data_IF_133234630712
#
_entry.id   IF_133234630712
#
_cell.length_a   1.000
_cell.length_b   1.000
_cell.length_c   1.000
_cell.angle_alpha   90.00
_cell.angle_beta   90.00
_cell.angle_gamma   90.00
#
_symmetry.space_group_name_H-M   'P 1'
#
loop_
_entity.id
_entity.type
_entity.pdbx_description
1 polymer ?
#
# COMPACT_ATOMS: atom_id res chain seq x y z
N UNK A 1 64.77 34.44 17.08
CA UNK A 1 64.17 34.35 14.96
C UNK A 1 64.02 32.85 14.89
N UNK A 2 64.06 32.00 15.73
CA UNK A 2 64.20 30.40 15.70
C UNK A 2 62.78 29.76 15.95
N UNK A 3 62.36 30.62 17.36
CA UNK A 3 61.04 30.14 18.38
C UNK A 3 59.58 30.01 17.62
N UNK A 4 59.85 30.93 16.92
CA UNK A 4 58.22 31.51 16.15
C UNK A 4 57.86 30.31 14.62
N UNK A 5 58.91 30.42 14.38
CA UNK A 5 58.94 29.44 13.16
C UNK A 5 58.54 27.56 13.65
N UNK A 6 58.97 27.14 14.41
CA UNK A 6 59.25 26.06 15.14
C UNK A 6 57.45 26.03 15.03
N UNK A 7 56.60 27.05 17.03
CA UNK A 7 55.79 26.85 16.85
C UNK A 7 54.07 27.02 15.83
N UNK A 8 54.25 27.63 14.87
CA UNK A 8 53.48 27.73 13.70
C UNK A 8 53.55 26.36 13.03
N UNK A 9 54.86 25.86 12.92
CA UNK A 9 55.02 24.00 12.61
C UNK A 9 54.24 23.58 12.79
N UNK A 10 54.32 23.59 14.38
CA UNK A 10 53.85 22.58 15.28
C UNK A 10 52.03 22.74 15.61
N UNK A 11 51.20 23.64 15.10
CA UNK A 11 50.20 23.93 15.60
C UNK A 11 49.20 23.51 13.76
N UNK A 12 50.15 23.58 12.68
CA UNK A 12 49.62 23.20 11.54
C UNK A 12 50.37 21.62 11.32
N UNK A 13 50.93 20.57 12.47
CA UNK A 13 50.92 19.56 11.96
C UNK A 13 49.98 19.03 13.47
N UNK A 14 49.67 19.50 14.39
CA UNK A 14 48.53 19.05 15.18
C UNK A 14 47.32 19.08 14.37
N UNK A 15 46.62 20.24 13.90
CA UNK A 15 45.23 20.58 13.04
C UNK A 15 45.46 19.52 11.91
N UNK A 16 46.62 19.17 10.92
CA UNK A 16 46.64 18.11 10.21
C UNK A 16 46.24 16.77 10.68
N UNK A 17 46.76 16.17 11.70
CA UNK A 17 46.45 14.84 12.54
C UNK A 17 45.34 14.47 12.95
N UNK A 18 44.92 15.71 13.53
CA UNK A 18 43.34 15.84 13.91
C UNK A 18 42.33 15.90 13.01
N UNK A 19 42.51 16.42 11.65
CA UNK A 19 41.49 16.19 10.50
C UNK A 19 42.18 14.08 9.97
N UNK A 20 43.50 14.30 10.02
CA UNK A 20 43.56 12.74 9.50
C UNK A 20 42.79 11.67 10.33
N UNK A 21 43.01 11.85 11.89
CA UNK A 21 42.16 10.93 12.39
C UNK A 21 40.61 11.30 12.07
N UNK A 22 40.07 12.39 12.05
CA UNK A 22 39.00 12.29 11.71
C UNK A 22 38.57 11.86 10.42
N UNK A 23 39.07 12.07 9.13
CA UNK A 23 39.09 11.19 7.93
C UNK A 23 38.82 9.81 8.41
N UNK A 24 39.75 9.25 8.69
CA UNK A 24 40.28 8.05 9.70
C UNK A 24 38.90 7.40 10.46
N UNK A 25 38.15 7.84 11.01
CA UNK A 25 37.07 7.81 11.81
C UNK A 25 35.36 7.50 10.34
N UNK A 26 35.69 8.68 9.62
CA UNK A 26 34.82 8.49 8.53
C UNK A 26 35.10 7.47 7.59
N UNK A 27 36.17 7.05 7.34
CA UNK A 27 36.43 6.23 6.46
C UNK A 27 35.82 5.08 7.14
N UNK A 28 36.52 4.42 8.87
CA UNK A 28 35.47 3.40 9.06
C UNK A 28 34.18 3.19 9.05
N UNK A 29 33.48 4.02 9.21
CA UNK A 29 32.23 4.30 9.09
C UNK A 29 31.78 3.84 7.63
N UNK A 30 31.90 4.50 6.63
CA UNK A 30 31.90 3.72 5.39
C UNK A 30 31.96 2.29 5.04
N UNK A 31 33.47 2.51 5.51
CA UNK A 31 33.36 0.81 5.39
C UNK A 31 32.07 0.01 6.07
N UNK A 32 31.97 0.63 7.11
CA UNK A 32 31.04 -0.48 8.03
C UNK A 32 29.69 -0.44 6.98
N UNK A 33 29.20 0.55 6.46
CA UNK A 33 27.87 0.56 5.40
C UNK A 33 28.24 0.19 4.48
N UNK A 34 29.31 -0.20 3.98
CA UNK A 34 29.53 -0.85 2.47
C UNK A 34 29.35 -2.70 2.95
N UNK A 35 29.75 -2.92 4.03
CA UNK A 35 29.38 -3.79 4.46
C UNK A 35 27.78 -4.13 4.59
N UNK A 36 26.98 -3.25 5.78
CA UNK A 36 25.67 -3.50 5.74
C UNK A 36 25.00 -3.20 4.24
N UNK A 37 25.23 -2.70 3.28
CA UNK A 37 25.22 -2.68 1.60
C UNK A 37 25.61 -4.27 1.43
N UNK A 38 26.73 -4.77 1.14
CA UNK A 38 27.06 -5.89 0.81
C UNK A 38 25.88 -7.52 1.13
N UNK A 39 25.64 -6.85 2.59
CA UNK A 39 24.84 -7.79 2.84
C UNK A 39 23.35 -7.26 2.49
N UNK A 40 23.01 -5.97 2.36
CA UNK A 40 21.75 -5.54 1.92
C UNK A 40 21.20 -6.40 0.28
N UNK A 41 22.46 -6.46 -0.62
CA UNK A 41 22.60 -7.21 -1.40
C UNK A 41 22.44 -8.21 -1.59
N UNK A 42 23.68 -9.34 -0.77
CA UNK A 42 23.11 -10.82 -0.58
C UNK A 42 21.68 -11.53 -0.62
N UNK A 43 20.95 -10.34 0.61
CA UNK A 43 19.49 -10.70 1.10
C UNK A 43 18.82 -10.36 -0.34
N UNK A 44 19.10 -9.05 -0.95
CA UNK A 44 18.39 -9.14 -2.31
C UNK A 44 18.03 -9.88 -2.78
N UNK A 45 19.35 -10.46 -3.37
CA UNK A 45 19.82 -12.25 -3.84
C UNK A 45 18.90 -12.93 -3.62
N UNK A 46 19.05 -13.31 -2.40
CA UNK A 46 18.11 -14.48 -1.66
C UNK A 46 16.88 -14.26 -1.82
N UNK A 47 16.09 -13.34 -1.66
CA UNK A 47 14.81 -13.14 -2.26
C UNK A 47 14.29 -13.05 -3.08
N UNK A 48 15.44 -12.93 -4.07
CA UNK A 48 14.65 -12.66 -5.47
C UNK A 48 14.78 -14.50 -5.97
N UNK A 49 15.81 -14.99 -4.86
CA UNK A 49 15.68 -16.60 -5.09
C UNK A 49 14.61 -17.60 -4.47
N UNK A 50 14.73 -16.85 -3.81
CA UNK A 50 12.95 -17.31 -2.89
C UNK A 50 11.99 -17.21 -3.85
N UNK A 51 12.12 -15.99 -4.37
CA UNK A 51 11.08 -15.68 -5.34
C UNK A 51 10.97 -16.55 -6.49
N UNK A 52 11.94 -16.77 -6.71
CA UNK A 52 11.81 -17.95 -8.45
C UNK A 52 11.46 -19.46 -7.68
N UNK A 53 12.35 -19.47 -6.32
CA UNK A 53 11.69 -21.04 -6.13
C UNK A 53 10.44 -20.71 -5.78
N UNK A 54 9.40 -19.96 -5.70
CA UNK A 54 8.14 -19.85 -5.32
C UNK A 54 7.39 -19.60 -6.75
N UNK A 55 8.15 -19.05 -7.45
CA UNK A 55 7.61 -19.11 -9.31
C UNK A 55 7.72 -20.23 -9.64
N UNK A 56 7.15 -21.67 -9.95
CA UNK A 56 7.42 -22.69 -10.99
C UNK A 56 6.71 -22.19 -12.11
N UNK A 57 6.94 -22.51 -13.30
CA UNK A 57 6.56 -22.25 -14.23
C UNK A 57 5.45 -22.44 -14.59
N UNK A 58 4.52 -22.13 -15.47
CA UNK A 58 3.13 -22.76 -16.08
C UNK A 58 3.75 -23.74 -16.74
N UNK A 59 3.28 -25.32 -17.12
CA UNK A 59 3.64 -26.26 -18.37
C UNK A 59 3.42 -25.26 -19.02
N UNK A 60 4.55 -25.54 -20.21
CA UNK A 60 4.72 -25.28 -21.44
C UNK A 60 3.45 -25.68 -22.15
N UNK A 61 2.73 -24.62 -22.86
CA UNK A 61 1.40 -25.03 -23.53
C UNK A 61 2.24 -25.89 -25.11
N UNK A 62 2.33 -26.95 -24.90
CA UNK A 62 2.51 -27.89 -26.50
C UNK A 62 1.38 -27.99 -27.10
N UNK A 63 1.24 -27.26 -28.24
CA UNK A 63 0.24 -27.62 -28.73
C UNK A 63 -0.43 -29.04 -29.56
N UNK A 64 -0.96 -29.40 -28.66
CA UNK A 64 -1.35 -30.88 -29.33
C UNK A 64 -2.73 -31.27 -28.54
N UNK A 65 -4.23 -31.44 -29.67
CA UNK A 65 -5.40 -31.49 -28.67
C UNK A 65 -5.25 -32.45 -28.04
N UNK A 66 -5.47 -32.42 -26.89
CA UNK A 66 -6.45 -33.75 -25.81
C UNK A 66 -7.12 -32.90 -24.57
N UNK A 67 -8.03 -33.14 -24.51
CA UNK A 67 -9.57 -32.85 -23.56
C UNK A 67 -8.75 -33.25 -22.01
N UNK A 68 -7.68 -32.26 -21.78
CA UNK A 68 -7.83 -32.96 -19.99
C UNK A 68 -7.86 -32.36 -19.04
N UNK A 69 -9.18 -32.38 -18.31
CA UNK A 69 -9.68 -31.49 -17.22
C UNK A 69 -8.57 -32.10 -15.88
N UNK A 70 -8.04 -30.88 -15.86
CA UNK A 70 -7.07 -31.21 -15.04
C UNK A 70 -7.23 -30.62 -13.70
N UNK A 71 -7.51 -31.26 -12.72
CA UNK A 71 -7.44 -31.37 -11.59
C UNK A 71 -7.41 -30.02 -10.41
N UNK A 72 -8.26 -29.00 -10.64
CA UNK A 72 -8.03 -27.93 -9.76
C UNK A 72 -9.21 -28.10 -8.25
N UNK A 73 -8.53 -28.42 -7.40
CA UNK A 73 -9.33 -28.18 -5.85
C UNK A 73 -10.24 -27.43 -5.87
N UNK A 74 -11.21 -28.03 -5.74
CA UNK A 74 -12.29 -26.75 -5.18
C UNK A 74 -12.59 -25.82 -4.13
N UNK A 75 -11.28 -25.79 -3.52
CA UNK A 75 -10.48 -24.84 -2.45
C UNK A 75 -9.39 -23.98 -2.92
N UNK A 76 -8.63 -24.54 -3.99
CA UNK A 76 -7.43 -23.25 -4.40
C UNK A 76 -8.48 -22.30 -5.45
N UNK A 77 -9.18 -22.40 -5.98
CA UNK A 77 -10.04 -21.43 -6.65
C UNK A 77 -10.75 -20.89 -5.78
N UNK A 78 -11.55 -21.14 -4.50
CA UNK A 78 -12.19 -20.47 -3.26
C UNK A 78 -11.22 -19.42 -3.02
N UNK A 79 -9.63 -19.95 -2.37
CA UNK A 79 -8.63 -18.87 -2.40
C UNK A 79 -8.19 -18.04 -3.28
N UNK A 80 -8.14 -18.57 -3.84
CA UNK A 80 -8.05 -17.29 -5.31
C UNK A 80 -8.98 -16.50 -5.70
N UNK A 81 -10.67 -16.57 -5.66
CA UNK A 81 -12.04 -15.62 -5.55
C UNK A 81 -11.64 -14.90 -4.24
N UNK A 82 -11.69 -15.34 -3.12
CA UNK A 82 -11.31 -14.53 -1.70
C UNK A 82 -10.28 -13.30 -1.73
N UNK A 83 -9.23 -13.74 -2.20
CA UNK A 83 -8.16 -12.87 -2.60
C UNK A 83 -8.76 -11.65 -3.98
N UNK A 84 -8.99 -12.18 -5.17
CA UNK A 84 -9.50 -10.97 -5.53
C UNK A 84 -10.78 -10.38 -4.82
N UNK A 85 -12.00 -10.90 -3.93
CA UNK A 85 -12.69 -9.89 -3.01
C UNK A 85 -12.59 -9.37 -2.20
N UNK A 86 -11.08 -9.69 -1.13
CA UNK A 86 -10.24 -8.55 -0.59
C UNK A 86 -9.25 -7.73 -1.20
N UNK A 87 -8.93 -7.90 -2.51
CA UNK A 87 -8.11 -6.96 -3.34
C UNK A 87 -9.55 -5.75 -3.64
N UNK A 88 -10.50 -6.23 -4.21
CA UNK A 88 -11.41 -5.37 -4.49
C UNK A 88 -12.50 -4.38 -3.39
N UNK A 89 -12.76 -5.38 -2.15
CA UNK A 89 -13.17 -4.43 -0.60
C UNK A 89 -11.79 -3.21 -0.43
N UNK A 90 -10.93 -3.11 -0.52
CA UNK A 90 -9.95 -2.54 -0.27
C UNK A 90 -9.91 -1.17 -1.60
N UNK A 91 -10.26 -1.50 -2.49
CA UNK A 91 -10.43 -0.64 -3.72
C UNK A 91 -11.68 -0.17 -3.47
N UNK A 92 -12.77 -0.54 -3.81
CA UNK A 92 -14.25 0.31 -3.13
C UNK A 92 -14.32 1.16 -1.56
N UNK A 93 -13.60 0.58 -0.83
CA UNK A 93 -13.56 1.69 0.70
C UNK A 93 -12.63 2.90 0.02
N UNK A 94 -11.45 2.64 -0.54
CA UNK A 94 -10.25 3.67 -1.12
C UNK A 94 -11.57 4.75 -1.51
N UNK A 95 -11.97 3.85 -2.85
CA UNK A 95 -12.79 4.81 -4.07
C UNK A 95 -14.01 5.38 -2.79
N UNK A 96 -14.65 4.98 -2.00
CA UNK A 96 -15.99 5.44 -1.50
C UNK A 96 -15.18 6.56 -0.67
N UNK A 97 -14.03 6.48 0.04
CA UNK A 97 -13.45 7.43 0.93
C UNK A 97 -12.96 8.90 -0.09
N UNK A 98 -12.51 9.10 -0.77
CA UNK A 98 -12.08 9.69 -1.78
C UNK A 98 -13.63 10.29 -2.44
N UNK A 99 -14.74 9.70 -2.85
CA UNK A 99 -15.76 10.38 -3.36
C UNK A 99 -16.47 11.26 -2.33
N UNK A 100 -16.16 10.75 -1.14
CA UNK A 100 -16.95 11.04 -0.42
C UNK A 100 -16.41 12.74 0.45
N UNK A 101 -14.76 12.86 0.10
CA UNK A 101 -14.16 14.04 0.34
C UNK A 101 -14.07 15.16 -1.19
N UNK A 102 -13.99 14.05 -2.61
CA UNK A 102 -14.01 14.79 -3.41
C UNK A 102 -15.19 14.56 -4.51
N UNK A 103 -16.26 15.20 -4.27
CA UNK A 103 -17.69 14.32 -4.97
C UNK A 103 -17.23 14.79 -6.72
N UNK A 104 -16.45 16.10 -6.64
CA UNK A 104 -16.77 16.73 -8.00
C UNK A 104 -15.56 16.50 -8.59
N UNK A 105 -14.56 15.49 -8.59
CA UNK A 105 -13.28 15.42 -9.04
C UNK A 105 -13.24 14.28 -9.60
N UNK A 106 -11.98 14.38 -10.74
CA UNK A 106 -11.52 12.74 -11.54
C UNK A 106 -10.72 12.11 -10.42
N UNK A 107 -10.73 11.15 -9.72
CA UNK A 107 -9.82 10.58 -8.83
C UNK A 107 -8.54 9.84 -9.08
N UNK A 108 -7.82 10.39 -10.42
CA UNK A 108 -7.16 9.57 -11.07
C UNK A 108 -5.24 9.97 -10.06
N UNK A 109 -4.88 8.59 -9.83
CA UNK A 109 -4.19 8.95 -8.57
C UNK A 109 -4.09 9.15 -7.26
N UNK A 110 -5.33 9.32 -7.22
CA UNK A 110 -6.16 9.48 -5.69
C UNK A 110 -6.20 8.16 -5.15
N UNK A 111 -5.65 8.07 -3.51
CA UNK A 111 -5.59 7.20 -3.13
C UNK A 111 -6.15 8.00 -1.71
N UNK A 112 -6.39 7.24 -0.40
CA UNK A 112 -6.80 7.60 0.85
C UNK A 112 -5.04 7.94 1.69
N UNK A 113 -4.32 7.35 1.15
CA UNK A 113 -2.84 7.33 1.60
C UNK A 113 -2.29 8.86 1.48
N UNK A 114 -2.41 9.14 0.34
CA UNK A 114 -2.16 10.53 0.14
C UNK A 114 -3.20 12.15 -0.33
N UNK A 115 -4.06 11.43 0.56
CA UNK A 115 -5.76 12.84 0.57
C UNK A 115 -5.33 13.91 1.23
N UNK A 116 -4.03 13.91 1.84
CA UNK A 116 -4.03 15.25 2.36
C UNK A 116 -3.16 16.15 1.57
N UNK A 117 -2.26 15.73 0.81
CA UNK A 117 -1.18 16.16 -0.47
C UNK A 117 -2.51 16.56 -1.84
N UNK A 118 -3.44 15.74 -2.11
CA UNK A 118 -4.34 15.76 -2.86
C UNK A 118 -5.08 16.88 -2.67
N UNK A 119 -5.65 17.43 -1.17
CA UNK A 119 -6.66 18.59 -0.73
C UNK A 119 -5.38 19.33 -1.07
N UNK A 120 -4.24 19.91 -0.84
CA UNK A 120 -3.62 20.88 -1.09
C UNK A 120 -3.47 21.34 -2.70
N UNK A 121 -3.44 20.18 -3.22
CA UNK A 121 -3.08 20.14 -5.17
C UNK A 121 -4.12 21.02 -5.17
N UNK A 122 -5.72 20.21 -4.93
CA UNK A 122 -6.75 20.66 -5.48
C UNK A 122 -7.61 22.47 -5.48
N UNK A 123 -6.86 22.18 -4.01
CA UNK A 123 -7.14 24.12 -3.44
C UNK A 123 -6.05 24.90 -3.96
N UNK A 124 -5.29 24.78 -4.09
CA UNK A 124 -3.77 25.42 -5.02
C UNK A 124 -4.12 25.90 -6.53
N UNK A 125 -4.11 27.13 -6.72
CA UNK A 125 -4.34 27.31 -8.24
C UNK A 125 -2.76 27.37 -8.73
N UNK A 126 -2.70 26.41 -10.07
CA UNK A 126 -1.47 25.65 -10.91
C UNK A 126 -0.84 26.75 -11.07
N UNK A 127 -1.51 27.93 -11.72
CA UNK A 127 -1.59 29.40 -12.68
C UNK A 127 -0.80 30.56 -11.33
N UNK A 128 -1.66 30.70 -10.19
CA UNK A 128 -1.11 31.92 -9.43
C UNK A 128 -0.33 31.39 -8.06
N UNK A 129 -0.25 29.69 -7.96
CA UNK A 129 -0.05 29.50 -6.69
C UNK A 129 -0.86 30.15 -5.34
N UNK A 130 -2.03 30.61 -5.64
CA UNK A 130 -2.91 31.37 -4.42
C UNK A 130 -3.62 29.75 -4.28
N UNK A 131 -4.20 29.89 -3.15
CA UNK A 131 -4.71 28.79 -1.88
C UNK A 131 -5.99 29.40 -1.90
N UNK A 132 -7.17 28.37 -2.42
CA UNK A 132 -8.74 28.56 -2.30
C UNK A 132 -8.73 28.41 -0.31
N UNK A 133 -8.22 28.99 0.89
CA UNK A 133 -8.69 28.53 1.96
C UNK A 133 -9.95 28.19 2.19
N UNK A 134 -10.67 28.65 1.75
CA UNK A 134 -12.41 28.44 1.48
C UNK A 134 -12.66 26.82 1.52
N UNK A 135 -12.18 26.96 0.14
CA UNK A 135 -12.00 25.28 -0.72
C UNK A 135 -11.51 24.35 0.22
N UNK A 136 -10.22 24.69 1.04
CA UNK A 136 -9.00 23.99 1.65
C UNK A 136 -9.52 23.46 3.06
N UNK A 137 -10.06 24.34 3.71
CA UNK A 137 -10.89 24.22 5.05
C UNK A 137 -12.26 23.07 4.99
N UNK A 138 -13.42 23.49 3.30
CA UNK A 138 -14.18 22.47 3.38
C UNK A 138 -14.08 20.88 3.27
N UNK A 139 -13.35 20.75 2.03
CA UNK A 139 -12.33 19.66 1.93
C UNK A 139 -11.63 18.91 2.87
N UNK A 140 -10.97 19.66 4.41
CA UNK A 140 -10.48 19.22 5.10
C UNK A 140 -11.70 18.70 6.31
N UNK A 141 -12.35 19.63 6.61
CA UNK A 141 -13.62 19.48 7.46
C UNK A 141 -14.63 18.12 6.73
N UNK A 142 -14.18 17.33 5.73
CA UNK A 142 -14.95 16.17 4.89
C UNK A 142 -14.46 15.32 5.14
N UNK A 143 -12.60 15.45 5.29
CA UNK A 143 -11.98 14.29 5.38
C UNK A 143 -11.39 14.05 6.65
N UNK A 144 -11.86 15.03 7.80
CA UNK A 144 -11.94 14.83 9.28
C UNK A 144 -13.10 13.97 9.65
N UNK A 145 -14.46 14.64 9.00
CA UNK A 145 -15.69 13.88 9.42
C UNK A 145 -15.74 12.66 9.00
N UNK A 146 -15.32 12.47 7.79
CA UNK A 146 -15.31 10.53 6.95
C UNK A 146 -14.15 10.26 7.71
N UNK A 147 -13.05 10.27 8.31
CA UNK A 147 -11.86 9.49 9.15
C UNK A 147 -12.60 9.41 10.23
N UNK A 148 -13.19 10.22 11.19
CA UNK A 148 -14.11 9.97 12.43
C UNK A 148 -14.74 9.29 12.85
N UNK A 149 -15.45 9.06 11.38
CA UNK A 149 -16.57 7.91 11.59
C UNK A 149 -16.34 6.78 11.29
N UNK A 150 -14.98 6.65 10.36
CA UNK A 150 -14.07 5.25 9.78
C UNK A 150 -13.63 4.63 11.80
N UNK A 151 -12.83 5.83 12.23
CA UNK A 151 -11.84 5.54 13.37
C UNK A 151 -12.93 4.27 14.54
N UNK A 152 -14.07 5.62 14.63
CA UNK A 152 -15.27 4.57 15.85
C UNK A 152 -15.33 2.69 14.83
N UNK A 153 -14.71 2.23 14.02
CA UNK A 153 -14.93 0.88 13.27
C UNK A 153 -13.59 0.41 13.68
N UNK A 154 -13.16 1.24 13.99
CA UNK A 154 -11.20 0.58 13.91
C UNK A 154 -10.23 0.92 13.36
N UNK A 155 -10.80 2.04 11.81
CA UNK A 155 -9.81 2.38 11.18
C UNK A 155 -8.77 3.40 11.33
N UNK A 156 -7.65 2.95 11.48
CA UNK A 156 -6.14 3.71 11.65
C UNK A 156 -5.81 4.30 10.26
N UNK A 157 -5.71 5.67 10.40
CA UNK A 157 -5.46 6.45 9.09
C UNK A 157 -3.63 6.46 9.02
N UNK A 158 -2.86 5.81 9.75
CA UNK A 158 -1.55 5.22 9.34
C UNK A 158 -1.22 3.78 8.89
N UNK A 159 -2.20 2.97 9.18
CA UNK A 159 -2.03 1.43 8.74
C UNK A 159 -2.92 1.24 7.79
N UNK A 160 -4.32 1.48 7.96
CA UNK A 160 -4.72 0.69 6.82
C UNK A 160 -4.79 1.47 5.34
N UNK A 161 -4.19 2.76 4.95
CA UNK A 161 -4.22 3.84 3.72
C UNK A 161 -3.19 2.84 3.14
N UNK A 162 -1.72 2.34 3.60
CA UNK A 162 -1.38 1.34 3.17
C UNK A 162 -1.47 -0.29 2.87
N UNK A 163 -2.01 -0.59 4.26
CA UNK A 163 -2.91 -1.88 3.07
C UNK A 163 -3.36 -1.67 2.30
N UNK A 164 -4.78 -0.97 2.47
CA UNK A 164 -5.52 -0.48 1.30
C UNK A 164 -4.57 -0.63 -0.29
N UNK A 165 -3.55 0.11 0.07
CA UNK A 165 -2.58 0.22 -1.37
C UNK A 165 -2.04 -1.54 -1.91
N UNK A 166 -1.00 -1.93 -0.80
CA UNK A 166 -1.19 -3.33 -1.12
C UNK A 166 -1.96 -4.58 -1.40
N UNK A 167 -2.85 -4.25 -0.64
CA UNK A 167 -3.81 -5.15 -1.22
C UNK A 167 -4.52 -4.98 -2.82
N UNK A 168 -4.62 -4.23 -2.60
CA UNK A 168 -4.87 -4.02 -4.43
C UNK A 168 -3.76 -4.39 -5.06
N UNK A 169 -2.64 -4.11 -4.88
CA UNK A 169 -1.67 -4.24 -5.69
C UNK A 169 -1.25 -5.73 -5.49
N UNK A 170 -1.59 -6.21 -4.49
CA UNK A 170 -1.17 -8.04 -4.33
C UNK A 170 -2.13 -8.76 -5.22
N UNK A 171 -3.56 -8.38 -4.83
CA UNK A 171 -4.82 -9.22 -5.40
C UNK A 171 -5.61 -8.67 -6.67
N UNK A 172 -5.39 -7.60 -6.53
CA UNK A 172 -5.99 -6.81 -7.96
C UNK A 172 -7.42 -6.56 -8.20
N UNK A 173 -7.99 -5.76 -8.74
CA UNK A 173 -9.57 -5.41 -8.56
C UNK A 173 -9.82 -6.38 -10.09
N UNK A 174 -10.95 -6.63 -9.24
CA UNK A 174 -11.89 -7.50 -10.46
C UNK A 174 -12.26 -6.26 -11.71
N UNK A 175 -11.38 -6.99 -12.69
CA UNK A 175 -11.57 -5.76 -13.93
C UNK A 175 -13.14 -6.53 -14.85
N UNK A 176 -13.85 -7.30 -14.03
CA UNK A 176 -15.38 -8.07 -15.42
C UNK A 176 -15.59 -8.25 -13.85
N UNK A 177 -17.21 -8.34 -13.86
CA UNK A 177 -17.59 -9.60 -13.19
C UNK A 177 -17.44 -10.81 -13.94
N UNK A 178 -16.37 -11.58 -13.35
CA UNK A 178 -15.85 -12.79 -14.17
C UNK A 178 -17.38 -13.34 -13.21
N UNK A 179 -17.97 -14.12 -14.25
CA UNK A 179 -19.68 -14.74 -14.35
C UNK A 179 -19.25 -15.35 -13.65
N UNK A 180 -19.99 -14.90 -12.00
CA UNK A 180 -19.75 -16.01 -11.09
C UNK A 180 -21.18 -16.43 -11.61
N UNK A 181 -21.19 -17.79 -12.54
CA UNK A 181 -22.14 -18.56 -13.11
C UNK A 181 -22.49 -19.37 -11.61
N UNK A 182 -23.24 -18.81 -11.12
CA UNK A 182 -24.61 -19.53 -10.15
C UNK A 182 -25.62 -18.32 -10.17
N UNK A 183 -26.42 -18.91 -10.70
CA UNK A 183 -28.08 -17.93 -11.27
C UNK A 183 -28.45 -17.09 -9.82
N UNK A 184 -27.69 -17.37 -8.59
CA UNK A 184 -27.67 -16.03 -7.65
C UNK A 184 -27.11 -15.40 -6.93
N UNK A 185 -27.31 -14.26 -7.53
CA UNK A 185 -27.11 -13.04 -7.49
C UNK A 185 -26.72 -12.40 -6.15
N UNK A 186 -26.77 -12.51 -5.00
CA UNK A 186 -27.70 -12.62 -3.69
C UNK A 186 -26.49 -12.58 -2.95
N UNK A 187 -25.13 -13.52 -2.33
CA UNK A 187 -24.81 -13.84 -1.48
C UNK A 187 -23.36 -12.90 -1.16
N UNK A 188 -22.53 -12.73 -2.53
CA UNK A 188 -21.38 -11.56 -2.72
C UNK A 188 -21.49 -10.33 -1.83
N UNK A 189 -23.11 -9.87 -1.86
CA UNK A 189 -23.00 -8.26 -1.45
C UNK A 189 -23.13 -8.20 -0.20
N UNK A 190 -23.33 -9.42 0.64
CA UNK A 190 -23.34 -9.70 2.34
C UNK A 190 -22.54 -9.47 2.89
N UNK A 191 -21.92 -8.29 4.33
CA UNK A 191 -20.96 -8.57 4.58
C UNK A 191 -20.75 -9.53 5.64
N UNK A 192 -21.47 -10.50 5.96
CA UNK A 192 -21.42 -11.97 7.36
C UNK A 192 -21.13 -13.30 5.87
N UNK A 193 -21.40 -13.18 4.61
CA UNK A 193 -20.29 -13.75 3.89
C UNK A 193 -19.20 -13.48 3.26
N UNK A 194 -19.25 -12.59 2.95
CA UNK A 194 -17.32 -12.22 3.06
C UNK A 194 -16.85 -12.19 4.02
N UNK A 195 -17.32 -11.77 5.58
CA UNK A 195 -16.60 -11.97 6.95
C UNK A 195 -15.72 -13.47 6.76
N UNK A 196 -17.22 -14.51 6.48
CA UNK A 196 -16.75 -15.98 6.68
C UNK A 196 -16.14 -16.15 5.58
N UNK A 197 -15.82 -15.69 4.29
CA UNK A 197 -14.95 -16.34 3.93
C UNK A 197 -13.81 -16.03 4.08
N UNK A 198 -13.74 -14.26 4.09
CA UNK A 198 -11.94 -14.09 4.88
C UNK A 198 -11.75 -14.75 5.78
N UNK A 199 -12.52 -15.10 6.93
CA UNK A 199 -11.72 -16.26 8.10
C UNK A 199 -11.71 -17.20 7.48
N UNK A 200 -12.22 -17.83 6.88
CA UNK A 200 -11.88 -19.66 5.79
C UNK A 200 -10.84 -19.82 5.47
N UNK A 201 -10.59 -18.48 4.10
CA UNK A 201 -9.21 -18.66 3.26
C UNK A 201 -8.36 -17.82 3.60
N UNK A 202 -8.73 -16.35 4.65
CA UNK A 202 -7.26 -15.76 4.70
C UNK A 202 -6.74 -16.48 5.97
N UNK A 203 -5.25 -16.63 5.92
CA UNK A 203 -4.32 -16.74 7.12
C UNK A 203 -3.10 -15.56 7.36
N UNK A 204 -2.90 -15.33 8.32
CA UNK A 204 -2.25 -14.52 8.49
C UNK A 204 -2.63 -13.40 9.74
N UNK A 205 -1.49 -12.17 9.56
CA UNK A 205 -1.65 -11.22 10.48
C UNK A 205 -2.86 -9.81 10.26
N UNK A 206 -2.94 -9.89 8.88
CA UNK A 206 -3.70 -8.91 7.83
C UNK A 206 -5.22 -9.36 8.23
N UNK A 207 -5.76 -10.70 8.67
CA UNK A 207 -7.09 -10.66 8.29
C UNK A 207 -8.26 -9.67 9.28
N UNK A 208 -7.64 -9.65 10.40
CA UNK A 208 -8.72 -8.42 11.52
C UNK A 208 -8.18 -7.20 10.41
N UNK A 209 -7.25 -6.10 10.14
CA UNK A 209 -7.33 -5.14 9.50
C UNK A 209 -8.42 -5.61 8.18
N UNK A 210 -8.47 -6.43 7.26
CA UNK A 210 -9.06 -6.78 6.38
C UNK A 210 -10.41 -6.62 6.98
N UNK A 211 -10.83 -7.50 7.91
CA UNK A 211 -12.50 -6.94 8.55
C UNK A 211 -12.76 -5.90 9.29
N UNK A 212 -11.79 -5.13 9.36
CA UNK A 212 -12.40 -3.70 9.50
C UNK A 212 -12.17 -3.01 8.51
N UNK A 213 -11.59 -3.14 7.25
CA UNK A 213 -12.20 -2.64 6.12
C UNK A 213 -13.32 -3.11 5.54
N UNK A 214 -13.86 -4.19 5.68
CA UNK A 214 -15.18 -4.93 5.08
C UNK A 214 -16.07 -3.87 5.88
N UNK A 215 -15.75 -4.03 6.95
CA UNK A 215 -16.66 -2.94 8.49
C UNK A 215 -17.14 -2.01 7.80
N UNK A 216 -15.80 -0.89 7.59
CA UNK A 216 -15.34 0.04 7.11
C UNK A 216 -16.69 0.27 5.61
N UNK A 217 -16.27 -0.31 4.65
CA UNK A 217 -17.17 -0.53 3.52
C UNK A 217 -18.86 -0.60 3.62
N UNK A 218 -18.75 -1.68 4.26
CA UNK A 218 -20.35 -2.00 4.30
C UNK A 218 -21.23 -0.80 5.26
N UNK A 219 -20.20 -0.09 5.80
CA UNK A 219 -20.82 1.05 6.76
C UNK A 219 -21.06 2.33 6.07
N UNK A 220 -20.11 2.91 4.79
CA UNK A 220 -19.99 3.99 4.07
C UNK A 220 -21.21 3.17 2.87
N UNK A 221 -21.04 2.11 2.44
CA UNK A 221 -22.44 1.23 2.05
C UNK A 221 -24.15 2.11 2.16
N UNK A 222 -23.93 1.34 3.32
CA UNK A 222 -25.69 1.31 4.17
C UNK A 222 -25.51 2.90 3.60
N UNK A 223 -24.94 4.16 4.66
CA UNK A 223 -25.18 5.18 4.41
C UNK A 223 -24.89 6.17 3.06
N UNK A 224 -25.03 5.98 2.55
CA UNK A 224 -25.15 6.06 0.98
C UNK A 224 -26.14 5.59 0.27
N UNK A 225 -26.79 4.41 0.78
CA UNK A 225 -27.54 3.77 -0.02
C UNK A 225 -27.54 2.81 -1.34
N UNK A 226 -26.29 2.57 -1.44
CA UNK A 226 -25.45 1.95 -2.39
C UNK A 226 -24.94 0.39 -1.62
N UNK A 227 -24.83 -0.17 -3.18
CA UNK A 227 -24.04 -1.78 -2.60
C UNK A 227 -22.60 -2.06 -2.19
N UNK A 228 -22.16 -3.08 -1.86
CA UNK A 228 -21.17 -3.17 -1.05
C UNK A 228 -19.94 -3.11 -2.12
N UNK A 229 -20.17 -3.57 -3.62
CA UNK A 229 -19.26 -3.89 -4.65
C UNK A 229 -19.95 -2.93 -5.71
N UNK A 230 -19.54 -1.40 -6.04
CA UNK A 230 -20.17 -0.58 -6.92
C UNK A 230 -19.09 -0.47 -8.37
N UNK A 231 -19.66 -1.25 -9.48
CA UNK A 231 -18.96 -1.15 -10.28
C UNK A 231 -19.51 0.23 -11.12
#
# INVERSE_FOLDING_TARGET
MNDILHIVKTDDVETLTAESQRLLAENAKLREMMGLMQENVELRLTLKDYKKSQDLPPPRKSKEGSKDKACKSPDAEKVKQCKKCVGEIAYQLDRRIMCAIFPDQRLYGYWVANVKEKIIQVTTCSQTGKVNEQLRSELMQRYHRVMDELRKLGYDDKVHPYLIEYLVNTYGIMKERTTIHTEDMSPVDDPQVLRKMITEYMFGDKVQDILILLNCLAYLAKKKGSYIFIC
#
